data_IF_152193271879
#
_entry.id   IF_152193271879
#
_cell.length_a   1.000
_cell.length_b   1.000
_cell.length_c   1.000
_cell.angle_alpha   90.00
_cell.angle_beta   90.00
_cell.angle_gamma   90.00
#
_symmetry.space_group_name_H-M   'P 1'
#
loop_
_entity.id
_entity.type
_entity.pdbx_description
1 polymer ?
#
# COMPACT_ATOMS: atom_id res chain seq x y z
N UNK A 1 8.65 24.39 3.23
CA UNK A 1 9.62 25.55 2.69
C UNK A 1 9.23 26.45 3.57
N UNK A 2 8.71 26.10 4.81
CA UNK A 2 8.61 26.65 5.88
C UNK A 2 9.55 27.26 6.99
N UNK A 3 10.50 25.74 7.14
CA UNK A 3 11.95 26.04 8.07
C UNK A 3 12.77 26.72 7.10
N UNK A 4 13.07 26.85 6.17
CA UNK A 4 14.28 28.00 5.43
C UNK A 4 14.11 29.72 5.69
N UNK A 5 12.64 29.82 5.86
CA UNK A 5 12.02 31.54 5.81
C UNK A 5 12.15 31.84 7.06
N UNK A 6 11.78 31.30 8.47
CA UNK A 6 11.67 31.11 9.83
C UNK A 6 12.74 30.92 10.68
N UNK A 7 13.46 30.14 10.22
CA UNK A 7 14.80 30.02 10.58
C UNK A 7 15.82 31.17 11.39
N UNK A 8 15.66 32.30 11.14
CA UNK A 8 16.38 33.48 11.19
C UNK A 8 16.50 33.73 12.39
N UNK A 9 15.46 33.45 13.37
CA UNK A 9 15.99 33.50 15.06
C UNK A 9 17.32 33.11 15.30
N UNK A 10 18.02 33.49 16.14
CA UNK A 10 19.35 33.20 17.10
C UNK A 10 18.71 31.93 17.81
N UNK A 11 17.93 31.99 18.82
CA UNK A 11 16.79 30.64 19.46
C UNK A 11 16.39 29.55 18.15
N UNK A 12 16.44 29.72 17.05
CA UNK A 12 16.05 28.61 16.60
C UNK A 12 16.81 27.78 15.41
N UNK A 13 17.89 28.68 15.57
CA UNK A 13 19.68 28.68 14.72
C UNK A 13 20.74 28.00 15.48
N UNK A 14 20.88 26.69 15.88
CA UNK A 14 21.74 26.47 16.55
C UNK A 14 23.15 25.89 16.02
N UNK A 15 24.16 26.17 16.33
CA UNK A 15 25.68 25.80 15.87
C UNK A 15 26.12 24.50 17.17
N UNK A 16 26.87 23.17 16.62
CA UNK A 16 27.32 22.52 17.22
C UNK A 16 28.79 22.37 17.24
N UNK A 17 29.54 22.23 18.14
CA UNK A 17 31.17 21.70 18.29
C UNK A 17 30.53 20.12 17.63
N UNK A 18 31.66 19.58 17.11
CA UNK A 18 31.80 18.27 16.64
C UNK A 18 32.84 17.89 17.39
N UNK A 19 32.62 16.90 18.44
CA UNK A 19 33.66 16.05 19.21
C UNK A 19 34.33 14.55 18.69
N UNK A 20 35.26 14.82 18.28
CA UNK A 20 35.96 13.42 18.33
C UNK A 20 37.48 12.82 18.93
N UNK A 21 37.63 12.23 19.54
CA UNK A 21 38.58 11.70 20.25
C UNK A 21 39.45 12.79 21.20
N UNK A 22 38.71 13.27 22.33
CA UNK A 22 38.94 14.52 23.01
C UNK A 22 39.09 15.79 22.59
N UNK A 23 38.93 15.80 20.89
CA UNK A 23 39.07 17.32 20.44
C UNK A 23 37.69 18.06 19.39
N UNK A 24 37.66 19.09 18.98
CA UNK A 24 36.84 19.70 18.28
C UNK A 24 37.39 19.71 16.92
N UNK A 25 36.38 19.16 15.88
CA UNK A 25 37.00 18.24 14.74
C UNK A 25 35.88 19.62 13.78
N UNK A 26 37.37 20.53 13.56
CA UNK A 26 36.53 22.04 12.84
C UNK A 26 36.29 21.48 11.27
N UNK A 27 36.43 20.59 10.83
CA UNK A 27 36.16 20.00 9.49
C UNK A 27 34.53 19.87 9.39
N UNK A 28 33.65 19.62 10.28
CA UNK A 28 32.12 19.60 9.96
C UNK A 28 31.80 20.24 10.97
N UNK A 29 31.13 21.18 9.87
CA UNK A 29 29.56 22.18 10.41
C UNK A 29 28.32 21.20 10.26
N UNK A 30 27.58 21.21 11.90
CA UNK A 30 26.75 20.89 12.41
C UNK A 30 25.77 21.90 13.00
N UNK A 31 24.54 22.12 12.42
CA UNK A 31 23.79 23.00 13.18
C UNK A 31 22.47 22.33 13.12
N UNK A 32 21.12 23.21 13.86
CA UNK A 32 19.77 22.51 13.87
C UNK A 32 19.19 23.64 13.75
N UNK A 33 17.94 23.87 12.63
CA UNK A 33 17.34 24.44 12.76
C UNK A 33 15.63 24.01 13.33
N UNK A 34 15.11 25.15 13.53
CA UNK A 34 13.36 24.84 14.26
C UNK A 34 12.39 25.87 13.65
N UNK A 35 11.09 25.53 13.17
CA UNK A 35 9.80 26.43 13.18
C UNK A 35 8.58 25.56 13.95
N UNK A 36 8.63 25.98 14.70
CA UNK A 36 6.83 25.69 15.39
C UNK A 36 7.57 24.21 15.58
N UNK A 37 7.03 23.11 15.32
CA UNK A 37 6.93 21.61 15.40
C UNK A 37 7.85 21.14 14.15
N UNK A 38 8.37 21.76 13.33
CA UNK A 38 9.16 21.27 12.69
C UNK A 38 10.73 21.42 12.71
N UNK A 39 11.68 20.47 12.68
CA UNK A 39 13.41 20.54 13.16
C UNK A 39 13.99 19.82 12.60
N UNK A 40 15.08 20.47 11.63
CA UNK A 40 16.13 19.92 11.00
C UNK A 40 17.35 19.97 11.62
N UNK A 41 17.93 19.14 11.27
CA UNK A 41 20.13 18.97 11.61
C UNK A 41 20.47 18.85 10.57
N UNK A 42 21.54 19.75 10.29
CA UNK A 42 22.37 19.67 9.22
C UNK A 42 23.72 19.50 9.57
N UNK A 43 24.29 18.00 8.71
CA UNK A 43 26.09 18.00 9.06
C UNK A 43 27.02 18.13 7.64
N UNK A 44 27.79 18.74 7.15
CA UNK A 44 28.78 18.87 6.44
C UNK A 44 30.50 18.93 6.45
N UNK A 45 30.76 17.97 6.19
CA UNK A 45 32.32 17.93 6.52
C UNK A 45 32.48 18.71 5.33
N UNK A 46 33.64 19.49 5.33
CA UNK A 46 34.67 20.88 4.40
C UNK A 46 36.18 20.47 4.22
N UNK A 47 35.94 19.10 3.86
CA UNK A 47 37.34 18.18 3.95
C UNK A 47 37.59 17.27 2.93
N UNK A 48 38.21 16.94 2.65
CA UNK A 48 38.23 15.99 1.07
C UNK A 48 38.35 14.16 2.27
N UNK A 49 38.79 14.24 3.45
CA UNK A 49 39.31 13.07 4.51
C UNK A 49 37.86 12.68 4.76
N UNK A 50 37.19 11.65 5.33
CA UNK A 50 36.31 11.09 6.07
C UNK A 50 36.52 11.83 7.06
N UNK A 51 35.55 12.17 7.92
CA UNK A 51 35.54 13.08 9.09
C UNK A 51 34.25 12.50 10.12
N UNK A 52 34.19 12.22 11.52
CA UNK A 52 33.26 12.05 12.37
C UNK A 52 33.51 12.73 13.41
N UNK A 53 32.50 12.62 14.66
CA UNK A 53 32.00 12.83 15.73
C UNK A 53 31.00 13.06 16.19
N UNK A 54 30.59 13.48 17.38
CA UNK A 54 29.24 13.67 18.08
C UNK A 54 29.28 15.27 18.52
N UNK A 55 27.68 15.69 18.08
CA UNK A 55 27.69 16.99 19.23
C UNK A 55 26.36 16.63 19.89
N UNK A 56 26.55 17.21 20.78
CA UNK A 56 25.54 17.19 21.97
C UNK A 56 25.57 18.88 22.65
N UNK A 57 26.35 19.49 22.75
CA UNK A 57 25.94 21.09 23.35
C UNK A 57 26.11 22.24 22.11
N UNK A 58 25.00 22.87 22.08
CA UNK A 58 25.61 24.37 20.89
C UNK A 58 26.86 25.26 21.06
N UNK A 59 27.30 25.25 20.13
CA UNK A 59 28.06 26.97 20.83
C UNK A 59 27.08 27.80 21.65
N UNK A 60 28.11 28.55 22.61
CA UNK A 60 27.04 29.77 22.65
C UNK A 60 26.46 31.10 22.07
N UNK A 61 25.65 31.55 22.15
CA UNK A 61 24.98 32.38 21.57
C UNK A 61 24.21 33.33 22.29
N UNK A 62 24.52 34.67 21.65
CA UNK A 62 23.87 36.08 22.62
C UNK A 62 22.67 36.25 22.65
N UNK A 63 21.99 36.13 23.65
CA UNK A 63 20.34 36.11 24.04
C UNK A 63 20.38 37.83 24.86
N UNK A 64 19.52 38.91 24.24
CA UNK A 64 19.26 40.08 24.54
C UNK A 64 17.90 39.59 25.53
N UNK A 65 18.26 39.78 27.09
CA UNK A 65 16.91 40.00 28.27
C UNK A 65 17.25 40.90 28.96
N UNK A 66 15.64 41.19 29.64
CA UNK A 66 15.17 42.59 29.90
C UNK A 66 14.18 43.22 29.23
N UNK A 67 13.80 44.77 29.78
CA UNK A 67 12.97 45.49 28.90
C UNK A 67 12.95 46.42 29.25
N UNK A 68 13.69 47.38 28.17
CA UNK A 68 13.79 49.46 28.49
C UNK A 68 15.31 48.94 28.74
N UNK A 69 15.81 50.15 29.54
CA UNK A 69 16.92 50.90 30.25
C UNK A 69 17.71 49.41 30.98
N UNK A 70 16.82 48.04 31.24
CA UNK A 70 17.55 46.85 32.21
C UNK A 70 18.06 46.25 30.96
N UNK A 71 18.07 46.23 29.54
CA UNK A 71 18.02 45.10 28.88
C UNK A 71 19.92 44.78 29.09
N UNK A 72 20.19 43.66 28.77
CA UNK A 72 21.88 43.38 29.07
C UNK A 72 21.78 41.83 28.06
N UNK A 73 22.76 41.30 27.54
CA UNK A 73 22.96 40.38 26.65
C UNK A 73 23.64 39.12 27.66
N UNK A 74 23.20 38.02 27.69
CA UNK A 74 23.39 36.60 28.28
C UNK A 74 24.26 35.47 27.61
N UNK A 75 24.94 34.40 27.64
CA UNK A 75 25.30 33.87 26.64
C UNK A 75 24.51 32.55 27.06
N UNK A 76 24.10 32.03 26.37
CA UNK A 76 23.21 30.48 26.52
C UNK A 76 23.76 29.89 25.29
N UNK A 77 23.75 28.28 26.01
CA UNK A 77 24.03 26.96 24.85
C UNK A 77 22.67 26.05 25.16
N UNK A 78 22.35 25.81 24.40
CA UNK A 78 21.35 24.13 23.85
C UNK A 78 21.76 23.18 23.78
N UNK A 79 21.61 21.86 24.45
CA UNK A 79 21.70 20.54 24.34
C UNK A 79 20.76 20.61 22.97
N UNK A 80 21.84 19.08 21.90
CA UNK A 80 20.39 18.84 20.81
C UNK A 80 19.45 18.51 21.08
N UNK A 81 19.16 17.76 22.43
CA UNK A 81 17.88 17.19 22.51
C UNK A 81 16.52 18.80 23.07
N UNK A 82 17.54 19.52 23.90
CA UNK A 82 16.51 20.99 24.06
C UNK A 82 15.89 21.25 22.79
N UNK A 83 17.46 21.56 21.66
CA UNK A 83 17.24 22.16 20.62
C UNK A 83 16.26 21.02 19.47
N UNK A 84 15.74 19.89 19.82
CA UNK A 84 14.60 19.08 19.13
C UNK A 84 13.49 18.88 19.70
N UNK A 85 13.50 19.29 21.37
CA UNK A 85 11.99 19.20 22.22
C UNK A 85 11.97 17.83 22.13
N UNK A 86 13.01 16.65 22.49
CA UNK A 86 13.39 15.72 23.05
C UNK A 86 13.16 15.85 23.96
N UNK A 87 12.16 14.65 25.03
CA UNK A 87 12.44 14.35 26.13
C UNK A 87 13.22 13.40 26.98
N UNK A 88 13.57 13.77 27.92
CA UNK A 88 14.65 12.41 28.86
C UNK A 88 13.86 12.01 29.12
N UNK A 89 13.26 10.80 28.84
CA UNK A 89 12.36 9.81 28.87
C UNK A 89 12.82 8.37 28.26
N UNK A 90 12.32 7.51 29.23
CA UNK A 90 12.72 5.76 28.25
C UNK A 90 11.56 4.91 27.74
N UNK A 91 10.26 6.09 27.47
CA UNK A 91 9.13 5.39 26.42
C UNK A 91 9.54 5.74 25.53
N UNK A 92 10.39 6.89 24.92
CA UNK A 92 10.04 7.97 24.04
C UNK A 92 11.46 7.59 23.13
N UNK A 93 10.47 8.16 21.81
CA UNK A 93 11.78 7.40 20.71
C UNK A 93 11.71 8.89 19.45
N UNK A 94 12.87 9.00 19.29
CA UNK A 94 13.28 10.07 18.70
C UNK A 94 13.11 9.69 17.23
N UNK A 95 12.27 10.20 15.97
CA UNK A 95 12.32 9.20 14.58
C UNK A 95 12.66 10.54 13.75
N UNK A 96 12.98 10.08 12.77
CA UNK A 96 13.82 11.37 11.57
C UNK A 96 14.16 10.61 10.51
N UNK A 97 14.19 11.43 9.35
CA UNK A 97 14.48 11.07 8.10
C UNK A 97 15.79 11.92 7.46
N UNK A 98 16.66 10.89 6.77
CA UNK A 98 18.07 11.18 6.01
C UNK A 98 17.20 11.89 4.63
N UNK A 99 17.48 13.06 4.58
CA UNK A 99 16.55 13.39 3.11
C UNK A 99 17.49 13.41 1.57
N UNK A 100 18.49 13.28 1.87
CA UNK A 100 19.04 12.63 0.07
C UNK A 100 18.95 10.85 0.26
N UNK A 101 18.78 10.00 1.20
CA UNK A 101 18.53 8.90 0.87
C UNK A 101 17.36 8.43 0.94
N UNK A 102 16.31 8.91 1.74
CA UNK A 102 15.16 8.99 1.90
C UNK A 102 14.60 8.01 3.00
N UNK A 103 16.12 7.33 3.79
CA UNK A 103 15.99 6.23 4.71
C UNK A 103 15.18 7.22 6.69
N UNK A 104 14.67 6.26 6.76
CA UNK A 104 13.84 6.64 8.38
C UNK A 104 15.06 5.84 9.27
N UNK A 105 15.43 6.81 10.39
CA UNK A 105 16.02 6.11 11.61
C UNK A 105 15.17 6.69 12.90
N UNK A 106 15.48 5.81 13.89
CA UNK A 106 14.90 5.89 15.32
C UNK A 106 15.81 5.33 16.39
N UNK A 107 15.51 6.44 17.42
CA UNK A 107 16.75 6.66 18.22
C UNK A 107 16.10 6.72 20.04
N UNK A 108 16.66 5.82 20.40
CA UNK A 108 15.86 6.60 22.17
C UNK A 108 16.47 7.93 22.33
N UNK A 109 15.30 9.20 22.70
CA UNK A 109 15.18 10.25 22.87
C UNK A 109 16.03 10.65 24.01
N UNK A 110 15.80 9.78 24.88
CA UNK A 110 17.07 9.33 26.28
C UNK A 110 18.56 9.26 25.72
N UNK A 111 18.83 8.56 25.14
CA UNK A 111 20.25 8.31 24.15
C UNK A 111 21.17 9.34 23.59
N UNK A 112 19.90 10.23 23.12
CA UNK A 112 20.27 11.78 21.99
C UNK A 112 20.53 12.59 23.51
N UNK A 113 19.96 12.72 24.64
CA UNK A 113 19.93 13.88 25.78
C UNK A 113 21.32 13.37 26.22
N UNK A 114 21.24 11.90 26.51
CA UNK A 114 22.46 11.78 27.15
C UNK A 114 23.80 11.61 26.30
N UNK A 115 23.82 10.96 25.59
CA UNK A 115 24.98 11.23 24.53
C UNK A 115 25.25 11.78 23.23
N UNK A 116 24.26 12.81 22.87
CA UNK A 116 24.16 13.60 21.39
C UNK A 116 23.57 12.83 20.27
N UNK A 117 24.34 13.48 19.22
CA UNK A 117 24.04 12.53 17.77
C UNK A 117 25.46 11.88 17.23
N UNK A 118 25.90 11.05 16.94
CA UNK A 118 26.95 10.54 15.65
C UNK A 118 26.83 11.29 14.80
N UNK A 119 27.90 11.35 14.27
CA UNK A 119 27.90 11.25 12.59
C UNK A 119 28.99 11.17 12.17
N UNK A 120 29.60 10.10 10.99
CA UNK A 120 30.36 9.89 10.03
C UNK A 120 30.30 10.18 8.57
N UNK A 121 30.67 11.23 8.01
CA UNK A 121 30.98 11.63 7.31
C UNK A 121 32.19 11.62 5.89
N UNK A 122 31.89 10.73 4.47
CA UNK A 122 33.17 10.92 3.62
C UNK A 122 33.64 12.23 3.12
N UNK A 123 34.65 12.34 2.68
CA UNK A 123 34.75 14.11 2.22
C UNK A 123 34.02 14.80 1.22
N UNK A 124 33.55 15.94 1.26
CA UNK A 124 32.50 16.58 1.26
C UNK A 124 31.38 16.25 0.98
N UNK A 125 30.89 15.45 2.15
CA UNK A 125 29.92 14.71 1.81
C UNK A 125 28.86 15.65 2.95
N UNK A 126 27.73 15.67 3.15
CA UNK A 126 26.35 15.99 3.76
C UNK A 126 25.26 15.52 4.13
N UNK A 127 24.40 15.27 5.37
CA UNK A 127 23.28 14.89 5.75
C UNK A 127 22.83 15.89 6.42
N UNK A 128 21.35 15.71 6.01
CA UNK A 128 19.94 16.62 6.27
C UNK A 128 19.11 15.71 6.72
N UNK A 129 18.94 15.85 8.16
CA UNK A 129 17.90 15.19 9.14
C UNK A 129 16.47 16.16 8.61
N UNK A 130 15.59 15.63 8.98
CA UNK A 130 14.06 16.04 8.51
C UNK A 130 12.92 15.44 9.18
N UNK A 131 11.97 15.87 9.40
CA UNK A 131 10.45 15.14 9.94
C UNK A 131 10.85 14.44 11.25
N UNK A 132 11.86 15.63 12.05
CA UNK A 132 12.47 14.88 13.42
C UNK A 132 10.59 15.20 14.22
N UNK A 133 10.53 13.73 15.07
CA UNK A 133 9.55 14.30 15.97
C UNK A 133 9.66 13.53 16.98
N UNK A 134 9.62 13.48 18.14
CA UNK A 134 9.36 12.15 19.00
C UNK A 134 7.80 11.49 19.76
N UNK A 135 7.61 10.27 19.40
CA UNK A 135 6.64 9.30 19.57
C UNK A 135 7.19 8.62 20.95
N UNK A 136 5.99 8.11 21.96
CA UNK A 136 5.62 7.86 22.68
C UNK A 136 5.87 6.34 22.52
N UNK A 137 6.12 5.20 23.03
CA UNK A 137 6.12 3.71 22.66
C UNK A 137 4.76 2.93 23.14
N UNK A 138 4.39 2.25 22.42
CA UNK A 138 2.92 1.89 21.85
C UNK A 138 2.80 0.51 23.00
N UNK A 139 1.91 -0.05 23.57
CA UNK A 139 1.76 -1.18 24.42
C UNK A 139 2.33 -2.63 23.98
N UNK A 140 2.72 -2.79 22.62
CA UNK A 140 3.32 -4.08 22.26
C UNK A 140 5.27 -3.35 21.92
N UNK A 141 5.00 -2.51 22.33
CA UNK A 141 6.72 -2.40 22.68
C UNK A 141 7.36 -2.09 20.95
N UNK A 142 6.37 -1.89 20.24
CA UNK A 142 6.60 -1.40 18.70
C UNK A 142 8.05 -0.40 18.62
N UNK A 143 7.71 0.56 19.21
CA UNK A 143 9.16 1.53 19.14
C UNK A 143 10.57 0.93 19.79
N UNK A 144 10.34 0.55 20.84
CA UNK A 144 11.63 -0.50 21.31
C UNK A 144 11.92 -1.14 20.52
N UNK A 145 11.42 -2.30 20.01
CA UNK A 145 11.82 -3.50 19.35
C UNK A 145 12.21 -2.98 17.90
N UNK A 146 11.83 -1.83 17.52
CA UNK A 146 12.71 -1.73 15.90
C UNK A 146 13.89 -0.89 16.37
N UNK A 147 13.77 0.31 16.90
CA UNK A 147 15.28 0.84 17.70
C UNK A 147 15.93 -0.79 18.16
N UNK A 148 15.60 -1.11 18.99
CA UNK A 148 16.91 -2.52 19.29
C UNK A 148 17.06 -3.21 17.68
N UNK A 149 16.02 -3.53 17.01
CA UNK A 149 16.54 -4.32 15.67
C UNK A 149 17.57 -3.64 14.43
N UNK A 150 17.06 -2.14 14.53
CA UNK A 150 17.57 -1.70 13.71
C UNK A 150 19.17 -1.00 13.95
N UNK A 151 19.63 -0.79 15.39
CA UNK A 151 21.06 -0.63 15.95
C UNK A 151 21.13 0.77 15.01
N UNK A 152 20.08 1.05 14.86
CA UNK A 152 20.82 3.12 14.03
C UNK A 152 20.63 2.69 12.94
N UNK A 153 20.76 1.44 12.01
CA UNK A 153 20.49 1.53 10.62
C UNK A 153 19.70 2.34 10.37
N UNK A 154 19.60 2.93 9.13
CA UNK A 154 17.96 3.50 8.31
C UNK A 154 17.15 2.53 7.79
N UNK A 155 16.31 2.65 7.18
CA UNK A 155 15.05 1.99 6.36
C UNK A 155 14.61 2.82 5.77
N UNK A 156 13.94 2.40 4.72
CA UNK A 156 13.12 3.26 3.82
C UNK A 156 11.74 3.31 4.31
N UNK A 157 11.13 2.26 4.83
CA UNK A 157 9.77 2.45 5.74
C UNK A 157 9.52 1.47 7.48
N UNK A 158 9.70 2.56 8.56
CA UNK A 158 8.98 2.05 9.53
C UNK A 158 8.09 0.89 9.64
N UNK A 159 7.37 1.30 8.76
CA UNK A 159 5.84 -0.27 9.28
C UNK A 159 6.27 -0.77 8.29
N UNK A 160 7.14 -0.94 7.33
CA UNK A 160 7.54 -2.22 6.77
C UNK A 160 7.99 -2.63 7.54
N UNK A 161 9.51 -2.05 8.40
CA UNK A 161 9.93 -3.03 8.97
C UNK A 161 9.44 -3.96 10.34
N UNK A 162 8.26 -2.93 10.46
CA UNK A 162 7.20 -3.26 11.63
C UNK A 162 6.49 -4.32 11.29
N UNK A 163 6.31 -4.50 9.95
CA UNK A 163 5.17 -5.87 9.63
C UNK A 163 6.34 -6.80 9.19
N UNK A 164 7.45 -7.02 8.77
CA UNK A 164 8.20 -7.88 8.60
C UNK A 164 8.90 -8.93 10.13
N UNK A 165 8.88 -7.99 11.38
CA UNK A 165 9.36 -8.44 12.21
C UNK A 165 7.71 -9.23 13.00
N UNK A 166 6.58 -8.53 12.87
CA UNK A 166 5.58 -8.72 13.56
C UNK A 166 4.95 -10.43 12.74
N UNK A 167 5.43 -10.48 11.18
CA UNK A 167 4.13 -11.02 10.35
C UNK A 167 5.59 -12.38 9.88
N UNK A 168 6.77 -12.45 10.62
CA UNK A 168 8.27 -12.78 10.21
C UNK A 168 7.78 -14.64 9.84
N UNK A 169 6.73 -15.24 10.59
CA UNK A 169 6.61 -16.40 10.73
C UNK A 169 5.49 -16.84 9.22
N UNK A 170 4.95 -16.04 9.44
CA UNK A 170 3.90 -15.74 8.19
C UNK A 170 4.31 -15.58 6.87
N UNK A 171 5.52 -14.43 6.67
CA UNK A 171 6.09 -14.40 5.74
C UNK A 171 7.16 -15.40 4.93
N UNK A 172 7.31 -16.32 6.20
CA UNK A 172 8.54 -17.62 5.70
C UNK A 172 7.52 -18.40 4.92
N UNK A 173 6.67 -18.65 5.86
CA UNK A 173 5.91 -20.00 5.09
C UNK A 173 4.87 -19.53 3.89
N UNK A 174 4.15 -18.67 4.03
CA UNK A 174 3.98 -17.92 2.63
C UNK A 174 5.20 -17.91 1.20
N UNK A 175 6.21 -17.33 2.23
CA UNK A 175 7.68 -17.50 0.84
C UNK A 175 7.83 -18.91 0.69
N UNK A 176 7.60 -19.76 1.24
CA UNK A 176 8.10 -21.23 1.02
C UNK A 176 7.22 -21.85 -0.12
N UNK A 177 6.00 -21.68 0.47
CA UNK A 177 4.50 -22.13 -0.40
C UNK A 177 4.65 -21.39 -1.99
N UNK A 178 4.57 -20.16 -2.19
CA UNK A 178 4.85 -18.96 -3.04
C UNK A 178 6.01 -19.53 -3.94
N UNK A 179 7.28 -19.82 -3.74
CA UNK A 179 8.31 -20.58 -4.64
C UNK A 179 7.86 -21.47 -4.93
N UNK A 180 7.12 -22.82 -4.26
CA UNK A 180 7.07 -23.52 -4.55
C UNK A 180 5.85 -24.12 -5.46
N UNK A 181 5.20 -23.13 -5.97
CA UNK A 181 3.89 -23.24 -6.86
C UNK A 181 4.22 -22.19 -7.67
N UNK A 182 4.55 -20.65 -7.56
CA UNK A 182 4.96 -19.83 -8.89
C UNK A 182 5.53 -20.16 -10.30
N UNK A 183 6.85 -20.69 -9.67
CA UNK A 183 7.40 -21.14 -11.01
C UNK A 183 6.80 -22.14 -12.23
N UNK A 184 6.12 -23.39 -11.20
CA UNK A 184 5.69 -24.54 -11.70
C UNK A 184 4.19 -23.68 -12.52
N UNK A 185 3.74 -23.48 -12.38
CA UNK A 185 2.34 -22.34 -12.97
C UNK A 185 3.05 -21.63 -13.95
N UNK A 186 3.52 -20.71 -14.06
CA UNK A 186 4.62 -19.47 -14.90
C UNK A 186 4.85 -20.95 -15.77
N UNK A 187 5.82 -21.98 -15.52
CA UNK A 187 6.02 -22.88 -16.77
C UNK A 187 5.07 -23.95 -17.41
N UNK A 188 3.85 -23.83 -16.95
CA UNK A 188 2.53 -24.28 -17.75
C UNK A 188 1.76 -23.42 -18.51
N UNK A 189 1.93 -22.38 -17.89
CA UNK A 189 0.98 -21.10 -19.04
C UNK A 189 2.09 -20.65 -20.05
N UNK A 190 3.81 -20.78 -20.26
CA UNK A 190 4.74 -20.53 -20.93
C UNK A 190 5.75 -21.38 -21.25
N UNK A 191 4.83 -22.32 -21.57
CA UNK A 191 5.75 -24.06 -22.08
C UNK A 191 7.06 -23.00 -23.43
N UNK A 192 8.12 -23.94 -22.98
CA UNK A 192 9.23 -23.38 -23.84
C UNK A 192 9.16 -24.09 -25.04
N UNK A 193 8.14 -25.70 -25.49
CA UNK A 193 8.67 -25.76 -26.65
C UNK A 193 7.18 -25.39 -27.33
N UNK A 194 7.29 -25.86 -29.26
CA UNK A 194 6.55 -25.41 -29.58
C UNK A 194 5.02 -26.53 -29.84
N UNK A 195 5.52 -27.36 -28.99
CA UNK A 195 4.40 -28.39 -28.97
C UNK A 195 3.64 -27.58 -27.46
N UNK A 196 2.35 -27.31 -27.21
CA UNK A 196 1.27 -27.38 -26.42
C UNK A 196 1.24 -28.85 -25.67
N UNK A 197 1.21 -28.33 -24.60
CA UNK A 197 0.66 -29.64 -23.76
C UNK A 197 -1.00 -30.33 -23.73
N UNK A 198 -1.40 -31.12 -23.80
CA UNK A 198 -2.61 -31.41 -23.75
C UNK A 198 -3.26 -31.28 -22.80
N UNK A 199 -4.64 -31.16 -22.72
CA UNK A 199 -5.54 -30.94 -21.15
C UNK A 199 -5.36 -32.14 -20.42
N UNK A 200 -4.99 -33.52 -20.66
CA UNK A 200 -4.65 -34.29 -19.84
C UNK A 200 -3.28 -34.48 -19.47
N UNK A 201 -2.24 -33.95 -20.36
CA UNK A 201 -0.76 -33.79 -19.73
C UNK A 201 -1.10 -32.47 -18.46
N UNK A 202 -1.90 -31.22 -18.78
CA UNK A 202 -2.14 -30.34 -17.97
C UNK A 202 -2.38 -30.94 -16.88
N UNK A 203 -3.97 -31.52 -16.60
CA UNK A 203 -4.44 -32.29 -15.47
C UNK A 203 -3.05 -32.91 -14.79
N UNK A 204 -2.06 -34.17 -15.40
CA UNK A 204 -1.43 -34.59 -14.37
C UNK A 204 -0.09 -33.71 -14.03
N UNK A 205 0.13 -32.73 -14.71
CA UNK A 205 1.41 -31.69 -14.26
C UNK A 205 0.79 -30.78 -12.95
N UNK A 206 -1.00 -30.04 -13.21
CA UNK A 206 -1.43 -29.37 -11.86
C UNK A 206 -1.50 -30.48 -10.89
N UNK A 207 -2.04 -31.78 -10.88
CA UNK A 207 -1.87 -32.74 -10.07
C UNK A 207 -0.80 -32.82 -8.96
N UNK A 208 0.00 -32.68 -10.27
CA UNK A 208 1.57 -33.31 -9.34
C UNK A 208 2.03 -32.18 -8.62
N UNK A 209 1.92 -30.79 -8.93
CA UNK A 209 2.28 -29.62 -8.27
C UNK A 209 1.30 -29.73 -7.28
N UNK A 210 0.00 -29.58 -7.29
CA UNK A 210 -0.64 -30.02 -5.64
C UNK A 210 -0.12 -31.09 -4.85
N UNK A 211 0.17 -31.68 -5.10
CA UNK A 211 0.94 -33.23 -4.46
C UNK A 211 2.07 -32.83 -4.01
N UNK A 212 2.54 -32.45 -4.02
CA UNK A 212 4.06 -32.03 -3.98
C UNK A 212 4.37 -30.22 -3.44
N UNK A 213 3.59 -30.00 -3.69
CA UNK A 213 3.26 -28.17 -2.18
C UNK A 213 2.72 -28.49 -1.23
N UNK A 214 1.97 -29.86 -1.11
CA UNK A 214 0.96 -29.68 -0.06
C UNK A 214 1.42 -29.09 1.31
N UNK A 215 2.64 -30.08 1.73
CA UNK A 215 3.21 -29.60 3.06
C UNK A 215 3.27 -28.22 3.18
N UNK A 216 3.82 -27.50 2.39
CA UNK A 216 4.49 -26.05 2.08
C UNK A 216 2.88 -25.03 1.96
N UNK A 217 2.04 -25.82 1.46
CA UNK A 217 0.36 -24.93 1.40
C UNK A 217 -0.14 -25.22 2.83
N UNK A 218 -0.66 -26.89 3.65
CA UNK A 218 -0.86 -26.69 4.24
C UNK A 218 0.13 -26.03 5.82
N UNK A 219 1.22 -26.20 5.66
CA UNK A 219 2.02 -25.06 6.97
C UNK A 219 1.92 -23.85 6.65
N UNK A 220 2.13 -23.45 5.70
CA UNK A 220 1.44 -21.74 5.60
C UNK A 220 -0.11 -21.30 5.59
N UNK A 221 -1.11 -22.68 5.48
CA UNK A 221 -2.61 -22.06 5.93
C UNK A 221 -2.86 -22.28 7.17
N UNK A 222 -1.66 -22.97 7.97
CA UNK A 222 -1.98 -23.24 9.14
C UNK A 222 -1.24 -22.00 10.13
N UNK A 223 -0.28 -21.62 9.73
CA UNK A 223 0.87 -20.36 10.50
C UNK A 223 -0.44 -19.46 10.17
N UNK A 224 -0.91 -18.81 8.84
CA UNK A 224 -1.61 -17.91 8.63
C UNK A 224 -3.02 -18.19 9.28
N UNK A 225 -3.89 -18.98 9.77
CA UNK A 225 -4.71 -19.01 10.57
C UNK A 225 -4.83 -18.62 12.24
N UNK A 226 -3.28 -19.34 12.56
CA UNK A 226 -2.18 -18.73 13.90
C UNK A 226 -2.48 -17.02 14.14
N UNK A 227 -2.50 -16.49 12.80
CA UNK A 227 -1.85 -15.00 13.29
C UNK A 227 -3.97 -14.31 12.90
N UNK A 228 -4.92 -15.01 12.50
CA UNK A 228 -6.16 -14.56 12.30
C UNK A 228 -7.18 -14.98 13.16
N UNK A 229 -6.90 -14.57 14.68
CA UNK A 229 -7.37 -15.11 15.61
C UNK A 229 -8.96 -14.22 15.94
N UNK A 230 -9.23 -13.04 15.02
CA UNK A 230 -10.13 -11.85 15.38
C UNK A 230 -10.93 -12.72 14.41
N UNK A 231 -10.62 -13.55 13.45
CA UNK A 231 -11.21 -13.92 12.11
C UNK A 231 -11.98 -15.54 12.07
N UNK A 232 -13.17 -15.93 11.52
CA UNK A 232 -13.09 -17.17 11.77
C UNK A 232 -12.90 -17.86 10.32
N UNK A 233 -11.71 -18.73 10.15
CA UNK A 233 -11.34 -18.93 8.94
C UNK A 233 -11.86 -20.46 8.47
N UNK A 234 -11.72 -21.20 7.54
CA UNK A 234 -11.33 -22.36 6.76
C UNK A 234 -10.22 -23.18 7.50
N UNK A 235 -10.41 -24.67 8.06
CA UNK A 235 -9.20 -25.33 8.02
C UNK A 235 -8.15 -25.87 7.07
N UNK A 236 -7.29 -25.29 7.42
CA UNK A 236 -6.26 -25.60 6.21
C UNK A 236 -6.07 -26.15 5.05
N UNK A 237 -6.36 -27.68 5.61
CA UNK A 237 -7.16 -28.74 4.69
C UNK A 237 -7.68 -28.00 3.90
N UNK A 238 -9.09 -27.88 4.16
CA UNK A 238 -10.10 -27.04 3.65
C UNK A 238 -9.46 -25.73 2.49
N UNK A 239 -8.69 -25.24 3.11
CA UNK A 239 -7.81 -23.94 1.82
C UNK A 239 -7.26 -24.80 0.90
N UNK A 240 -6.54 -25.09 1.01
CA UNK A 240 -5.61 -26.65 0.34
C UNK A 240 -6.86 -27.19 -0.66
N UNK A 241 -7.51 -27.41 -0.12
CA UNK A 241 -8.34 -28.38 -1.48
C UNK A 241 -8.89 -27.11 -2.01
N UNK A 242 -9.02 -26.02 -1.48
CA UNK A 242 -9.95 -24.76 -2.31
C UNK A 242 -8.76 -24.36 -3.47
N UNK A 243 -7.65 -23.90 -3.13
CA UNK A 243 -6.35 -23.74 -3.90
C UNK A 243 -6.20 -24.56 -4.90
N UNK A 244 -6.57 -26.02 -4.68
CA UNK A 244 -6.23 -26.82 -5.50
C UNK A 244 -7.17 -27.22 -6.45
N UNK A 245 -8.10 -26.87 -6.38
CA UNK A 245 -9.49 -26.39 -6.96
C UNK A 245 -9.15 -25.61 -8.00
N UNK A 246 -9.24 -24.44 -7.49
CA UNK A 246 -8.80 -22.81 -8.36
C UNK A 246 -7.92 -23.31 -8.84
N UNK A 247 -7.06 -23.85 -8.69
CA UNK A 247 -5.25 -23.59 -9.62
C UNK A 247 -6.10 -25.36 -11.07
N UNK A 248 -6.54 -26.18 -10.77
CA UNK A 248 -6.53 -27.15 -11.58
C UNK A 248 -7.51 -26.12 -12.68
N UNK A 249 -8.85 -25.35 -12.24
CA UNK A 249 -9.42 -24.45 -12.96
C UNK A 249 -9.24 -23.65 -13.65
N UNK A 250 -8.02 -22.87 -13.39
CA UNK A 250 -7.34 -22.26 -14.24
C UNK A 250 -6.29 -22.24 -15.28
N UNK A 251 -5.48 -23.74 -14.79
CA UNK A 251 -4.57 -23.82 -15.89
C UNK A 251 -4.99 -24.73 -16.96
N UNK A 252 -6.41 -25.45 -16.71
CA UNK A 252 -6.93 -25.73 -17.72
C UNK A 252 -7.83 -24.90 -18.81
N UNK A 253 -8.11 -24.02 -18.05
CA UNK A 253 -9.04 -22.78 -19.04
C UNK A 253 -7.80 -22.08 -19.80
N UNK A 254 -6.27 -22.01 -19.04
CA UNK A 254 -5.39 -20.92 -19.69
C UNK A 254 -5.01 -22.32 -21.09
N UNK A 255 -5.07 -23.09 -20.79
CA UNK A 255 -4.70 -24.41 -21.61
C UNK A 255 -5.45 -24.23 -23.14
N UNK A 256 -6.32 -24.01 -23.26
CA UNK A 256 -7.50 -23.90 -24.42
C UNK A 256 -7.13 -23.05 -25.51
N UNK A 257 -6.59 -23.19 -26.52
CA UNK A 257 -6.16 -21.97 -27.05
C UNK A 257 -7.73 -21.83 -28.23
N UNK A 258 -7.93 -20.20 -28.39
CA UNK A 258 -8.96 -20.57 -29.14
C UNK A 258 -8.34 -20.12 -30.93
N UNK A 259 -9.30 -20.44 -31.69
CA UNK A 259 -8.38 -20.52 -32.96
C UNK A 259 -8.27 -19.69 -33.58
N UNK A 260 -8.43 -18.56 -33.55
CA UNK A 260 -7.95 -16.98 -33.74
C UNK A 260 -8.18 -15.76 -32.40
N UNK A 261 -6.76 -14.83 -31.87
CA UNK A 261 -7.28 -13.64 -31.20
C UNK A 261 -8.66 -12.76 -31.38
N UNK A 262 -9.35 -12.72 -30.94
CA UNK A 262 -10.62 -11.59 -31.31
C UNK A 262 -9.45 -9.95 -31.54
N UNK A 263 -10.27 -9.90 -32.52
CA UNK A 263 -9.96 -8.24 -33.10
C UNK A 263 -10.51 -7.95 -31.87
N UNK A 264 -11.71 -7.99 -31.06
CA UNK A 264 -11.91 -7.27 -29.90
C UNK A 264 -12.79 -7.94 -29.10
N UNK A 265 -11.87 -8.02 -28.49
CA UNK A 265 -11.84 -7.88 -26.61
C UNK A 265 -13.11 -8.06 -26.31
N UNK A 266 -13.95 -7.18 -26.09
CA UNK A 266 -15.28 -6.72 -25.21
C UNK A 266 -16.04 -7.18 -26.36
N UNK A 267 -15.71 -7.34 -27.68
CA UNK A 267 -17.61 -7.78 -28.40
C UNK A 267 -17.41 -9.15 -28.23
N UNK A 268 -16.15 -10.31 -28.23
CA UNK A 268 -15.86 -11.06 -28.29
C UNK A 268 -16.58 -12.00 -26.35
N UNK A 269 -16.05 -10.51 -25.49
CA UNK A 269 -16.63 -11.29 -23.98
C UNK A 269 -17.99 -10.99 -23.94
N UNK A 270 -18.70 -9.86 -24.81
CA UNK A 270 -20.44 -10.00 -24.65
C UNK A 270 -20.98 -11.24 -25.59
N UNK A 271 -19.99 -11.71 -26.60
CA UNK A 271 -21.21 -13.26 -27.08
C UNK A 271 -20.71 -13.74 -26.38
N UNK A 272 -19.58 -13.99 -25.19
CA UNK A 272 -19.81 -15.61 -24.72
C UNK A 272 -21.28 -15.94 -23.71
N UNK A 273 -21.55 -17.18 -24.13
CA UNK A 273 -22.80 -17.63 -23.69
C UNK A 273 -22.93 -18.56 -22.31
N UNK A 274 -21.80 -18.98 -21.96
CA UNK A 274 -21.03 -19.45 -20.69
C UNK A 274 -19.95 -19.04 -19.77
N UNK A 275 -19.61 -19.24 -18.45
CA UNK A 275 -18.49 -18.82 -17.26
C UNK A 275 -17.28 -19.57 -18.34
N UNK A 276 -17.19 -20.42 -19.27
CA UNK A 276 -15.54 -21.09 -19.51
C UNK A 276 -15.99 -20.30 -20.92
N UNK A 277 -16.59 -20.46 -21.33
CA UNK A 277 -15.75 -19.07 -22.88
C UNK A 277 -15.93 -17.98 -22.57
N UNK A 278 -16.33 -17.19 -21.63
CA UNK A 278 -15.77 -15.53 -21.12
C UNK A 278 -14.93 -15.91 -20.28
N UNK A 279 -14.36 -16.90 -19.78
CA UNK A 279 -12.88 -16.72 -19.28
C UNK A 279 -11.81 -17.05 -20.39
N UNK A 280 -12.06 -18.32 -20.91
CA UNK A 280 -11.27 -18.51 -21.57
C UNK A 280 -11.20 -17.10 -22.88
N UNK A 281 -11.81 -16.58 -23.15
CA UNK A 281 -11.80 -14.86 -24.04
C UNK A 281 -10.96 -14.32 -23.30
N UNK A 282 -10.89 -14.02 -21.91
CA UNK A 282 -10.35 -12.99 -21.37
C UNK A 282 -8.40 -13.54 -21.41
N UNK A 283 -8.40 -14.77 -21.50
CA UNK A 283 -7.18 -15.20 -21.06
C UNK A 283 -6.75 -15.33 -22.58
N UNK A 284 -7.37 -15.53 -23.21
CA UNK A 284 -6.72 -15.75 -24.32
C UNK A 284 -5.77 -13.99 -24.72
N UNK A 285 -6.55 -13.10 -24.40
CA UNK A 285 -6.03 -11.51 -24.28
C UNK A 285 -5.14 -10.95 -23.55
N UNK A 286 -5.21 -11.54 -22.21
CA UNK A 286 -4.54 -11.24 -21.40
C UNK A 286 -3.54 -12.68 -20.24
N UNK A 287 -2.77 -13.14 -21.10
CA UNK A 287 -2.33 -14.68 -20.42
C UNK A 287 -1.88 -14.36 -18.68
N UNK A 288 -0.67 -13.02 -18.80
CA UNK A 288 -0.36 -12.51 -17.67
C UNK A 288 -1.64 -12.62 -16.48
N UNK A 289 -3.04 -12.59 -16.83
CA UNK A 289 -3.62 -12.48 -15.57
C UNK A 289 -3.71 -13.86 -14.88
N UNK A 290 -3.60 -15.05 -15.69
CA UNK A 290 -4.03 -16.32 -15.22
C UNK A 290 -2.82 -16.65 -13.83
N UNK A 291 -1.64 -15.66 -14.20
CA UNK A 291 -0.91 -16.42 -13.20
C UNK A 291 -0.85 -14.69 -11.37
N UNK A 292 -1.56 -13.93 -12.07
CA UNK A 292 -1.94 -13.31 -10.65
C UNK A 292 -3.18 -13.73 -10.25
N UNK A 293 -4.22 -14.43 -10.89
CA UNK A 293 -5.05 -14.94 -10.29
C UNK A 293 -4.88 -16.46 -9.73
N UNK A 294 -3.66 -16.90 -10.14
CA UNK A 294 -3.41 -17.89 -9.41
C UNK A 294 -2.58 -17.77 -7.84
N UNK A 295 -2.11 -16.37 -8.56
CA UNK A 295 -1.68 -15.83 -6.75
C UNK A 295 -2.64 -15.58 -5.87
N UNK A 296 -3.55 -14.93 -6.07
CA UNK A 296 -5.15 -14.40 -5.60
C UNK A 296 -5.57 -16.02 -5.07
N UNK A 297 -5.27 -17.06 -5.76
CA UNK A 297 -5.69 -18.35 -5.39
C UNK A 297 -4.90 -19.45 -4.18
N UNK A 298 -3.90 -18.49 -3.91
CA UNK A 298 -2.98 -19.22 -2.58
C UNK A 298 -3.43 -18.27 -1.58
N UNK A 299 -3.80 -17.38 -1.46
CA UNK A 299 -4.81 -16.23 -0.60
C UNK A 299 -5.94 -15.96 -0.16
N UNK A 300 -6.47 -16.88 -1.01
CA UNK A 300 -8.19 -16.53 -1.25
C UNK A 300 -8.78 -15.89 -0.09
N UNK A 301 -8.90 -17.56 0.49
CA UNK A 301 -9.90 -17.17 2.31
C UNK A 301 -9.59 -15.68 2.95
N UNK A 302 -8.12 -15.37 2.72
CA UNK A 302 -7.30 -14.32 3.80
C UNK A 302 -8.00 -13.17 3.18
N UNK A 303 -8.12 -12.92 1.69
CA UNK A 303 -8.52 -11.61 0.76
C UNK A 303 -10.19 -11.28 1.14
N UNK A 304 -10.74 -12.54 0.85
CA UNK A 304 -12.30 -12.98 1.64
C UNK A 304 -12.44 -12.51 2.74
N UNK A 305 -11.86 -12.44 3.89
CA UNK A 305 -11.62 -11.79 5.36
C UNK A 305 -11.26 -10.81 5.18
N UNK A 306 -10.92 -10.14 3.71
CA UNK A 306 -10.09 -8.82 4.65
C UNK A 306 -8.80 -8.49 5.16
N UNK A 307 -8.12 -9.75 4.93
CA UNK A 307 -6.87 -10.23 6.17
C UNK A 307 -5.19 -9.71 5.09
N UNK A 308 -5.81 -10.06 3.34
CA UNK A 308 -4.87 -9.57 2.40
C UNK A 308 -3.99 -8.19 2.64
N UNK A 309 -4.49 -7.03 2.74
CA UNK A 309 -4.04 -5.73 2.78
C UNK A 309 -3.55 -6.01 4.23
N UNK A 310 -3.89 -6.27 5.34
CA UNK A 310 -3.66 -6.43 6.62
C UNK A 310 -2.05 -6.59 6.62
N UNK A 311 -1.68 -8.50 6.23
CA UNK A 311 -1.35 -8.57 6.29
C UNK A 311 0.25 -8.26 4.65
N UNK A 312 -0.13 -7.20 3.98
CA UNK A 312 0.54 -7.22 2.56
C UNK A 312 0.76 -8.01 1.67
N UNK A 313 -0.17 -8.83 1.46
CA UNK A 313 0.55 -10.49 0.65
C UNK A 313 0.68 -9.30 -0.77
N UNK A 314 0.00 -8.67 -1.10
CA UNK A 314 0.48 -7.93 -2.49
C UNK A 314 2.10 -7.18 -2.82
N UNK A 315 2.95 -7.06 -1.52
CA UNK A 315 3.67 -6.34 -1.77
C UNK A 315 4.56 -7.58 -1.69
N UNK A 316 4.34 -8.57 -0.77
CA UNK A 316 5.05 -9.88 -0.91
C UNK A 316 5.35 -10.53 -1.95
N UNK A 317 4.32 -10.65 -2.62
CA UNK A 317 3.96 -10.92 -4.36
C UNK A 317 5.19 -10.40 -4.81
N UNK A 318 5.00 -9.02 -4.97
CA UNK A 318 6.14 -8.38 -5.58
C UNK A 318 7.12 -8.33 -5.37
N UNK A 319 7.09 -8.69 -4.29
CA UNK A 319 8.85 -8.73 -3.26
C UNK A 319 9.11 -10.63 -4.38
N UNK A 320 8.43 -11.21 -4.48
CA UNK A 320 9.05 -12.05 -5.15
C UNK A 320 9.15 -12.28 -5.97
N UNK A 321 8.66 -11.71 -7.29
CA UNK A 321 8.67 -11.19 -8.66
C UNK A 321 9.86 -10.49 -8.87
N UNK A 322 10.07 -9.59 -7.71
CA UNK A 322 11.28 -8.90 -7.66
C UNK A 322 12.45 -10.21 -7.52
N UNK A 323 12.12 -11.00 -6.87
CA UNK A 323 13.61 -11.53 -6.65
C UNK A 323 13.90 -12.81 -7.87
N UNK A 324 12.68 -13.48 -8.29
CA UNK A 324 13.40 -13.65 -9.56
C UNK A 324 13.30 -13.08 -11.12
N UNK A 325 13.66 -11.52 -10.79
CA UNK A 325 13.62 -10.76 -11.79
C UNK A 325 12.68 -10.67 -12.76
N UNK A 326 11.68 -11.28 -12.66
CA UNK A 326 9.97 -11.31 -13.59
C UNK A 326 9.22 -9.85 -12.96
N UNK A 327 9.51 -9.03 -12.04
CA UNK A 327 8.98 -7.88 -12.10
C UNK A 327 8.87 -6.66 -12.80
N UNK A 328 7.38 -6.57 -13.54
CA UNK A 328 7.42 -5.23 -14.46
C UNK A 328 6.23 -4.60 -13.97
N UNK A 329 5.98 -3.49 -14.14
CA UNK A 329 4.77 -2.63 -14.29
C UNK A 329 3.53 -3.55 -13.86
N UNK A 330 3.61 -4.02 -15.07
CA UNK A 330 1.99 -4.66 -15.52
C UNK A 330 1.80 -5.46 -14.65
N UNK A 331 2.47 -6.60 -14.38
CA UNK A 331 2.49 -7.64 -13.25
C UNK A 331 1.95 -6.77 -12.23
N UNK A 332 2.74 -5.78 -11.42
CA UNK A 332 2.33 -5.09 -10.27
C UNK A 332 1.11 -4.80 -10.51
N UNK A 333 0.42 -3.77 -11.42
CA UNK A 333 -0.75 -3.10 -11.39
C UNK A 333 -1.97 -3.79 -11.85
N UNK A 334 -1.35 -5.62 -12.44
CA UNK A 334 -2.59 -6.84 -12.62
C UNK A 334 -2.96 -7.15 -10.81
N UNK A 335 -1.79 -7.34 -10.00
CA UNK A 335 -1.49 -7.96 -9.11
C UNK A 335 -2.54 -7.10 -7.92
N UNK A 336 -2.56 -6.02 -7.97
CA UNK A 336 -3.29 -5.01 -7.33
C UNK A 336 -4.74 -4.51 -7.75
N UNK A 337 -5.03 -4.93 -8.71
CA UNK A 337 -6.21 -4.83 -9.72
C UNK A 337 -7.14 -6.57 -9.01
N UNK A 338 -6.08 -7.32 -9.32
CA UNK A 338 -6.97 -8.45 -9.05
C UNK A 338 -7.41 -8.25 -7.15
N UNK A 339 -6.08 -8.49 -5.98
CA UNK A 339 -6.86 -8.03 -4.94
C UNK A 339 -7.61 -7.27 -4.61
N UNK A 340 -7.99 -6.12 -5.46
CA UNK A 340 -8.69 -5.23 -4.72
C UNK A 340 -10.12 -5.08 -5.46
N UNK A 341 -10.22 -5.95 -6.58
CA UNK A 341 -11.64 -6.32 -7.33
C UNK A 341 -11.93 -7.38 -6.48
N UNK A 342 -11.63 -8.62 -5.86
CA UNK A 342 -11.71 -9.64 -5.30
C UNK A 342 -12.56 -8.80 -4.17
N UNK A 343 -12.26 -7.96 -3.08
CA UNK A 343 -12.93 -7.61 -2.24
C UNK A 343 -14.93 -7.40 -2.84
N UNK A 344 -14.64 -7.17 -3.80
CA UNK A 344 -16.32 -6.98 -4.42
C UNK A 344 -16.67 -7.93 -5.26
N UNK A 345 -16.25 -8.63 -5.70
CA UNK A 345 -16.46 -9.93 -6.56
C UNK A 345 -17.14 -11.41 -5.87
N UNK A 346 -18.28 -10.96 -5.47
CA UNK A 346 -19.06 -12.11 -4.71
C UNK A 346 -20.03 -12.23 -5.04
N UNK A 347 -20.22 -13.82 -5.98
CA UNK A 347 -21.00 -14.23 -6.39
C UNK A 347 -22.70 -14.76 -5.90
N UNK A 348 -22.83 -14.74 -4.39
CA UNK A 348 -23.49 -14.85 -3.75
C UNK A 348 -23.97 -13.33 -3.30
N UNK A 349 -23.49 -12.66 -3.10
CA UNK A 349 -24.03 -11.30 -3.11
C UNK A 349 -24.68 -10.50 -4.27
N UNK A 350 -23.77 -11.48 -5.47
CA UNK A 350 -25.04 -10.85 -7.15
C UNK A 350 -26.01 -11.53 -7.12
N UNK A 351 -26.12 -12.72 -6.57
CA UNK A 351 -27.25 -13.65 -6.68
C UNK A 351 -28.38 -13.11 -5.98
N UNK A 352 -27.85 -12.90 -4.56
CA UNK A 352 -28.96 -12.43 -3.80
C UNK A 352 -29.27 -10.64 -3.74
N UNK A 353 -28.82 -10.03 -3.98
CA UNK A 353 -28.97 -8.56 -4.69
C UNK A 353 -27.79 -7.83 -5.52
N UNK A 354 -28.43 -8.24 -6.95
CA UNK A 354 -27.55 -7.80 -8.13
C UNK A 354 -27.51 -6.16 -8.00
N UNK A 355 -27.77 -5.06 -7.67
CA UNK A 355 -27.87 -3.48 -6.97
C UNK A 355 -27.08 -3.31 -6.31
N UNK A 356 -26.92 -4.25 -4.97
CA UNK A 356 -26.01 -3.92 -3.91
C UNK A 356 -24.89 -4.21 -4.44
N UNK A 357 -24.18 -5.38 -5.33
CA UNK A 357 -22.63 -5.75 -5.80
C UNK A 357 -22.59 -4.64 -6.72
N UNK A 358 -23.35 -4.05 -7.51
CA UNK A 358 -23.35 -3.55 -8.46
C UNK A 358 -22.71 -1.97 -8.01
N UNK A 359 -23.13 -1.67 -7.00
CA UNK A 359 -22.95 -0.61 -6.26
C UNK A 359 -21.49 -0.54 -5.61
N UNK A 360 -21.54 -1.47 -5.25
CA UNK A 360 -20.17 -1.60 -4.10
C UNK A 360 -19.36 -1.97 -5.70
N UNK A 361 -18.73 -2.43 -6.46
CA UNK A 361 -18.29 -2.54 -7.71
C UNK A 361 -17.90 -1.20 -8.56
N UNK A 362 -19.43 -0.89 -8.84
CA UNK A 362 -18.81 0.56 -9.52
C UNK A 362 -18.45 1.66 -8.22
N UNK A 363 -18.85 1.71 -7.28
CA UNK A 363 -17.77 3.02 -6.40
C UNK A 363 -16.25 2.55 -5.89
N UNK A 364 -16.05 1.29 -6.21
CA UNK A 364 -14.62 1.14 -6.10
C UNK A 364 -14.21 1.46 -7.63
N UNK A 365 -14.71 1.14 -8.68
CA UNK A 365 -14.53 1.62 -9.63
C UNK A 365 -14.26 3.51 -9.80
N UNK A 366 -14.97 4.02 -8.94
CA UNK A 366 -15.23 5.38 -9.50
C UNK A 366 -14.97 6.59 -8.32
N UNK A 367 -14.39 6.01 -7.19
CA UNK A 367 -14.47 6.46 -6.12
C UNK A 367 -13.36 6.14 -5.03
N UNK A 368 -12.76 6.83 -4.42
CA UNK A 368 -11.36 6.62 -3.19
C UNK A 368 -10.22 6.51 -4.29
N UNK A 369 -9.24 5.45 -3.15
CA UNK A 369 -7.73 5.44 -4.09
C UNK A 369 -7.50 4.76 -5.05
N UNK A 370 -8.40 3.84 -5.49
CA UNK A 370 -8.11 2.84 -6.41
C UNK A 370 -8.83 3.55 -7.88
N UNK A 371 -9.64 4.25 -7.94
CA UNK A 371 -10.21 4.55 -8.90
C UNK A 371 -9.27 4.72 -10.21
N UNK A 372 -8.10 5.46 -9.84
CA UNK A 372 -7.58 6.04 -11.22
C UNK A 372 -6.62 4.42 -11.85
N UNK A 373 -6.69 3.38 -10.77
CA UNK A 373 -5.84 2.45 -11.61
C UNK A 373 -7.08 1.70 -11.80
N UNK A 374 -8.19 1.70 -11.02
CA UNK A 374 -9.10 0.37 -11.54
C UNK A 374 -9.87 0.93 -12.79
N UNK A 375 -10.16 2.41 -12.80
CA UNK A 375 -11.21 3.12 -14.22
C UNK A 375 -10.16 4.10 -15.22
N UNK A 376 -8.86 4.09 -14.51
CA UNK A 376 -8.33 5.48 -15.32
C UNK A 376 -9.00 7.21 -14.65
N UNK A 377 -9.90 6.95 -13.37
CA UNK A 377 -10.60 8.12 -12.97
C UNK A 377 -9.45 9.10 -12.66
N UNK A 378 -9.84 10.16 -13.54
CA UNK A 378 -9.64 11.84 -12.82
C UNK A 378 -10.49 12.68 -12.70
N UNK A 379 -10.10 13.73 -12.23
CA UNK A 379 -10.86 15.02 -12.49
C UNK A 379 -10.19 15.86 -13.48
N UNK A 380 -11.48 16.17 -13.98
CA UNK A 380 -10.81 17.87 -15.17
C UNK A 380 -12.77 18.83 -14.66
N UNK A 381 -12.44 19.71 -14.18
CA UNK A 381 -13.33 20.92 -14.34
C UNK A 381 -14.55 20.35 -13.40
N UNK A 382 -13.60 19.77 -12.06
CA UNK A 382 -14.76 19.45 -10.77
C UNK A 382 -15.52 17.84 -11.27
N UNK A 383 -15.67 17.49 -12.62
CA UNK A 383 -16.25 16.35 -13.33
C UNK A 383 -15.23 15.16 -13.43
N UNK A 384 -15.30 13.94 -12.31
CA UNK A 384 -14.87 12.82 -12.74
C UNK A 384 -15.13 12.36 -13.48
N UNK A 385 -13.88 11.93 -14.12
CA UNK A 385 -13.97 10.95 -15.86
C UNK A 385 -13.32 9.56 -15.49
N UNK A 386 -13.60 8.92 -16.17
CA UNK A 386 -13.04 7.37 -16.29
C UNK A 386 -12.60 7.07 -17.61
N UNK A 387 -11.85 6.52 -17.89
CA UNK A 387 -11.51 5.78 -19.02
C UNK A 387 -12.15 4.70 -19.43
N UNK A 388 -12.69 4.06 -20.84
CA UNK A 388 -13.58 2.74 -21.37
C UNK A 388 -12.68 2.04 -21.44
N UNK A 389 -11.58 1.31 -21.75
CA UNK A 389 -10.93 0.71 -21.75
C UNK A 389 -10.15 -0.28 -20.91
N UNK A 390 -9.86 0.86 -19.94
CA UNK A 390 -9.07 0.44 -17.91
C UNK A 390 -10.33 -0.17 -17.41
N UNK A 391 -11.72 0.41 -17.59
CA UNK A 391 -13.48 0.24 -17.01
C UNK A 391 -13.64 -0.95 -17.42
N UNK A 392 -14.01 -1.29 -19.06
CA UNK A 392 -13.92 -2.27 -19.52
C UNK A 392 -13.08 -4.04 -19.16
N UNK A 393 -12.00 -3.41 -19.06
CA UNK A 393 -11.00 -4.38 -18.33
C UNK A 393 -11.24 -5.29 -16.79
N UNK A 394 -11.35 -3.91 -16.21
CA UNK A 394 -11.52 -3.95 -14.56
C UNK A 394 -13.08 -4.57 -14.42
N UNK A 395 -14.33 -4.01 -14.90
CA UNK A 395 -15.37 -5.01 -14.95
C UNK A 395 -15.60 -6.75 -15.46
N UNK A 396 -14.54 -6.99 -16.50
CA UNK A 396 -14.35 -7.81 -17.21
C UNK A 396 -13.77 -8.86 -16.02
N UNK A 397 -12.53 -8.47 -14.94
CA UNK A 397 -11.83 -9.21 -14.08
C UNK A 397 -12.93 -9.25 -12.93
N UNK A 398 -13.73 -8.67 -12.64
CA UNK A 398 -14.17 -9.04 -11.40
C UNK A 398 -15.33 -9.52 -11.58
N UNK A 399 -16.04 -10.37 -12.91
CA UNK A 399 -16.62 -10.84 -13.27
C UNK A 399 -16.10 -12.47 -13.39
N UNK A 400 -14.63 -12.62 -13.88
CA UNK A 400 -13.75 -13.60 -14.06
C UNK A 400 -13.82 -14.12 -12.21
N UNK A 401 -13.19 -12.93 -11.53
CA UNK A 401 -12.73 -13.78 -9.61
C UNK A 401 -14.45 -14.08 -9.46
N UNK A 402 -15.37 -13.42 -9.90
CA UNK A 402 -16.86 -13.95 -9.16
C UNK A 402 -17.16 -15.54 -10.27
N UNK A 403 -16.63 -15.58 -11.24
CA UNK A 403 -17.02 -16.72 -11.77
C UNK A 403 -16.88 -17.68 -11.56
N UNK A 404 -15.44 -18.09 -11.14
CA UNK A 404 -13.97 -18.77 -10.16
C UNK A 404 -14.62 -19.52 -9.04
N UNK A 405 -15.54 -18.72 -8.21
CA UNK A 405 -16.37 -19.13 -7.22
C UNK A 405 -17.64 -19.72 -7.14
N UNK A 406 -18.23 -18.80 -7.97
CA UNK A 406 -19.57 -19.45 -8.60
C UNK A 406 -19.96 -20.88 -8.84
N UNK A 407 -20.78 -20.92 -8.40
CA UNK A 407 -21.75 -22.52 -8.85
C UNK A 407 -22.23 -22.44 -9.91
N UNK A 408 -22.77 -23.44 -10.69
CA UNK A 408 -23.58 -23.37 -11.71
C UNK A 408 -24.14 -23.01 -11.75
N UNK A 409 -25.56 -22.71 -10.41
CA UNK A 409 -27.35 -21.93 -10.58
C UNK A 409 -26.63 -20.74 -10.13
N UNK A 410 -25.08 -20.47 -10.17
CA UNK A 410 -25.15 -18.71 -9.87
C UNK A 410 -24.40 -18.11 -11.16
N UNK A 411 -24.04 -18.70 -12.00
CA UNK A 411 -23.25 -18.77 -13.00
C UNK A 411 -24.29 -17.28 -14.05
N UNK A 412 -25.18 -17.92 -14.43
CA UNK A 412 -26.13 -17.26 -14.93
C UNK A 412 -26.33 -15.53 -14.61
N UNK A 413 -26.39 -15.56 -13.22
CA UNK A 413 -26.34 -14.11 -12.41
C UNK A 413 -25.60 -13.26 -12.93
N UNK A 414 -23.96 -13.53 -12.59
CA UNK A 414 -22.84 -13.57 -12.86
C UNK A 414 -22.37 -12.66 -14.04
N UNK A 415 -23.39 -13.54 -14.76
CA UNK A 415 -22.70 -13.14 -16.65
C UNK A 415 -23.78 -11.83 -16.71
N UNK A 416 -25.12 -11.73 -15.92
CA UNK A 416 -26.23 -10.88 -16.40
C UNK A 416 -25.53 -9.59 -15.97
N UNK A 417 -25.16 -9.37 -14.58
CA UNK A 417 -24.85 -8.94 -13.81
C UNK A 417 -23.09 -8.19 -14.41
N UNK A 418 -22.87 -8.95 -15.46
CA UNK A 418 -21.45 -8.28 -16.58
C UNK A 418 -22.04 -6.98 -17.06
N UNK A 419 -23.00 -7.69 -18.15
CA UNK A 419 -24.15 -6.80 -19.03
C UNK A 419 -24.72 -5.72 -18.56
N UNK A 420 -25.48 -5.88 -17.24
CA UNK A 420 -25.83 -4.88 -16.59
C UNK A 420 -24.75 -3.52 -16.76
N UNK A 421 -23.74 -3.88 -15.81
CA UNK A 421 -22.70 -2.98 -15.36
C UNK A 421 -21.62 -2.25 -17.16
N UNK A 422 -21.69 -3.43 -17.90
CA UNK A 422 -21.21 -2.71 -19.10
C UNK A 422 -22.38 -1.91 -19.90
N UNK A 423 -23.92 -1.83 -20.00
CA UNK A 423 -25.03 -1.18 -20.42
C UNK A 423 -24.97 0.38 -19.24
N UNK A 424 -24.74 0.04 -18.17
CA UNK A 424 -24.79 1.34 -17.52
C UNK A 424 -23.58 2.28 -17.72
N UNK A 425 -21.95 1.58 -17.89
CA UNK A 425 -21.02 2.15 -18.09
C UNK A 425 -20.73 2.97 -19.26
N UNK A 426 -21.49 2.46 -20.20
CA UNK A 426 -22.29 3.01 -21.92
C UNK A 426 -23.21 4.21 -22.04
N UNK A 427 -24.56 4.50 -21.38
CA UNK A 427 -24.77 4.93 -21.15
C UNK A 427 -24.79 6.36 -19.93
N UNK A 428 -23.45 5.80 -19.53
CA UNK A 428 -22.57 7.41 -18.38
C UNK A 428 -21.68 8.25 -18.76
N UNK A 429 -21.19 7.92 -20.00
CA UNK A 429 -20.80 9.48 -20.80
C UNK A 429 -19.54 9.45 -20.51
N UNK A 430 -18.41 8.38 -20.17
CA UNK A 430 -17.15 8.43 -19.42
C UNK A 430 -17.47 9.44 -17.86
N UNK A 431 -18.63 10.19 -17.36
CA UNK A 431 -18.75 10.47 -15.72
C UNK A 431 -19.05 9.80 -15.22
N UNK A 432 -17.93 9.37 -13.98
CA UNK A 432 -18.36 9.11 -12.66
C UNK A 432 -19.14 8.77 -12.25
N UNK A 433 -20.10 10.10 -11.75
CA UNK A 433 -21.12 10.09 -11.32
C UNK A 433 -22.30 9.94 -11.81
N UNK A 434 -22.30 9.73 -13.33
CA UNK A 434 -23.19 9.06 -13.93
C UNK A 434 -23.45 7.39 -13.91
N UNK A 435 -21.99 6.83 -13.93
CA UNK A 435 -22.08 5.71 -13.85
C UNK A 435 -22.93 4.64 -12.58
N UNK A 436 -22.17 5.65 -11.51
CA UNK A 436 -22.68 5.18 -10.32
C UNK A 436 -23.99 5.28 -10.13
N UNK A 437 -24.77 6.35 -10.58
CA UNK A 437 -26.04 7.19 -10.03
C UNK A 437 -27.25 5.83 -10.22
N UNK A 438 -27.21 4.73 -11.11
CA UNK A 438 -28.76 3.80 -11.31
C UNK A 438 -28.48 2.84 -9.92
N UNK A 439 -27.01 2.97 -9.63
CA UNK A 439 -26.74 1.41 -8.41
C UNK A 439 -27.19 2.07 -6.98
N UNK A 440 -27.22 3.60 -6.88
CA UNK A 440 -27.52 4.28 -5.53
C UNK A 440 -28.72 3.64 -4.67
N UNK A 441 -28.72 3.34 -3.27
CA UNK A 441 -29.68 2.84 -2.56
C UNK A 441 -30.42 4.09 -2.35
N UNK A 442 -31.89 4.05 -2.40
CA UNK A 442 -32.48 4.69 -2.40
C UNK A 442 -32.95 5.62 -0.65
N UNK A 443 -32.18 5.28 0.27
CA UNK A 443 -31.70 5.58 1.54
C UNK A 443 -31.21 6.88 1.39
N UNK A 444 -29.83 6.58 1.07
CA UNK A 444 -28.68 7.50 0.56
C UNK A 444 -29.03 8.50 -0.16
N UNK A 445 -30.21 8.73 -1.25
CA UNK A 445 -30.41 9.98 -1.99
C UNK A 445 -31.29 10.83 -0.89
N UNK A 446 -31.58 10.15 0.05
CA UNK A 446 -33.07 11.06 1.07
C UNK A 446 -32.25 11.85 2.19
N UNK A 447 -30.59 10.88 2.88
CA UNK A 447 -30.23 12.20 3.17
C UNK A 447 -29.29 13.16 2.37
N UNK A 448 -28.63 13.00 1.38
CA UNK A 448 -28.08 14.56 0.84
C UNK A 448 -28.99 15.24 0.45
N UNK A 449 -30.44 14.80 0.30
CA UNK A 449 -31.45 15.89 -0.17
C UNK A 449 -31.81 16.48 1.43
N UNK A 450 -31.82 16.08 1.99
CA UNK A 450 -32.14 16.73 3.60
C UNK A 450 -30.93 17.28 4.42
N UNK A 451 -29.38 17.28 3.96
CA UNK A 451 -28.80 17.90 4.28
C UNK A 451 -28.67 19.36 3.17
N UNK A 452 -28.29 19.22 1.89
CA UNK A 452 -29.05 20.32 0.92
C UNK A 452 -30.11 21.39 1.39
N UNK A 453 -30.80 20.56 1.79
CA UNK A 453 -32.22 21.20 1.91
C UNK A 453 -31.64 21.84 3.44
N UNK A 454 -31.03 21.58 4.25
CA UNK A 454 -30.94 21.75 5.68
C UNK A 454 -29.55 23.19 5.64
N UNK A 455 -28.95 23.28 4.68
CA UNK A 455 -27.72 23.94 3.86
C UNK A 455 -28.90 25.47 3.39
N UNK A 456 -29.52 25.01 2.33
CA UNK A 456 -30.30 26.12 1.90
C UNK A 456 -31.24 26.93 2.79
N UNK A 457 -31.70 26.79 3.78
CA UNK A 457 -32.66 27.06 4.76
C UNK A 457 -31.56 27.97 5.76
N UNK A 458 -30.44 27.65 6.11
CA UNK A 458 -29.43 28.36 6.86
C UNK A 458 -28.73 29.30 5.94
N UNK A 459 -28.80 29.21 4.92
CA UNK A 459 -28.19 30.50 3.90
C UNK A 459 -28.98 31.52 3.86
N UNK A 460 -30.45 31.02 3.47
CA UNK A 460 -31.88 32.04 3.28
C UNK A 460 -31.93 32.79 4.71
N UNK A 461 -31.95 32.34 6.22
CA UNK A 461 -31.60 33.12 6.99
C UNK A 461 -30.63 33.95 7.66
N UNK A 462 -29.53 33.51 6.84
CA UNK A 462 -28.51 34.57 6.84
C UNK A 462 -28.23 35.70 6.23
N UNK A 463 -29.08 35.54 5.27
CA UNK A 463 -29.27 37.25 4.02
C UNK A 463 -30.39 37.90 4.75
N UNK A 464 -31.21 37.26 5.92
CA UNK A 464 -32.28 38.03 6.31
C UNK A 464 -32.18 38.88 7.13
N UNK A 465 -30.92 38.89 8.21
CA UNK A 465 -30.79 39.60 9.37
C UNK A 465 -29.78 40.42 9.12
N UNK A 466 -29.21 40.90 7.81
CA UNK A 466 -28.28 41.69 7.14
C UNK A 466 -28.86 43.14 6.55
N UNK A 467 -30.17 43.18 6.30
CA UNK A 467 -31.07 44.16 5.97
C UNK A 467 -31.86 45.00 6.90
N UNK A 468 -31.40 44.45 8.44
CA UNK A 468 -32.20 45.46 9.27
C UNK A 468 -30.88 45.62 10.28
N UNK A 469 -30.12 46.62 10.35
CA UNK A 469 -29.20 47.48 10.69
C UNK A 469 -28.89 48.56 9.95
#
# INVERSE_FOLDING_TARGET
>A
MSIYWSAANVDNFLFYDVWDNGGVNENIFAYSNSCGNEYAVVFYNNKYDRAQGWIKQSCEYAVKVGSGDETHTEMRSKSISEGLNLSYDDNKYCIFKEHRTGLWFIRRSKEICEKGMFIALNGFEYQVYTEIHEVEDTADHRYQILCDTLQGRGCYDLEIEWQELCYRDLYQSFAAFATSVIPEIHGMLNPVTDEKPTAAQLKKQVKALVDSCKNAAINFYTTANNFAQDVELPEAEKQYANFAKLLEKLVLLAAEKPAKKPEDVMAALKKAKDADSFIKTLATTKPELYEQLACYAIIKSYADAGLSERWAFERKFNEYFHSVGAATYDIRANLSKVFVLAKVADAKLITKDAKKAAFEIVKLLTQGKYAGLLSGANRFNDICWFNKEVSDESIALVTVIALLEATDAQTEAVLAEYADLLSAKTKAEYQCGNFIKPFVPKTETKEKATKTAKTEEKGTKKTAKKTKK
#
